data_IF_827317841036
#
_entry.id   IF_827317841036
#
_cell.length_a   1.000
_cell.length_b   1.000
_cell.length_c   1.000
_cell.angle_alpha   90.00
_cell.angle_beta   90.00
_cell.angle_gamma   90.00
#
_symmetry.space_group_name_H-M   'P 1'
#
loop_
_entity.id
_entity.type
_entity.pdbx_description
1 polymer ?
#
# COMPACT_ATOMS: atom_id res chain seq x y z
N UNK A 1 -9.03 1.51 -3.86
CA UNK A 1 -7.98 2.12 -3.08
C UNK A 1 -6.84 1.26 -2.68
N UNK A 2 -6.22 1.56 -2.02
CA UNK A 2 -5.31 0.63 -0.94
C UNK A 2 -5.33 1.67 0.56
N UNK A 3 -5.89 1.21 1.28
CA UNK A 3 -5.83 1.77 2.96
C UNK A 3 -4.61 1.47 3.92
N UNK A 4 -4.11 1.59 5.07
CA UNK A 4 -2.96 1.26 5.85
C UNK A 4 -3.45 -0.46 6.51
N UNK A 5 -4.56 -0.72 6.21
CA UNK A 5 -4.42 -2.06 6.33
C UNK A 5 -3.94 -3.12 5.21
N UNK A 6 -3.53 -2.56 4.31
CA UNK A 6 -2.76 -3.31 3.32
C UNK A 6 -1.34 -4.29 3.45
N UNK A 7 -1.01 -3.74 4.04
CA UNK A 7 0.64 -4.73 4.78
C UNK A 7 0.16 -5.69 5.78
N UNK A 8 -1.13 -5.43 6.12
CA UNK A 8 -1.50 -6.74 7.32
C UNK A 8 -2.03 -7.27 6.72
N UNK A 9 -2.84 -7.25 5.70
CA UNK A 9 -3.94 -8.22 4.45
C UNK A 9 -2.34 -8.71 3.86
N UNK A 10 -1.26 -8.10 2.88
CA UNK A 10 -0.55 -8.50 2.36
C UNK A 10 0.29 -9.97 2.84
N UNK A 11 0.46 -9.76 4.12
CA UNK A 11 0.88 -11.11 4.97
C UNK A 11 0.26 -11.56 5.37
N UNK A 12 -1.15 -12.06 5.34
CA UNK A 12 -2.09 -12.60 5.65
C UNK A 12 -2.59 -13.68 4.68
N UNK A 13 -2.76 -13.06 3.28
CA UNK A 13 -2.82 -13.24 2.35
C UNK A 13 -1.56 -14.18 1.90
N UNK A 14 -0.08 -13.87 2.40
CA UNK A 14 0.57 -14.74 1.89
C UNK A 14 0.45 -15.74 2.49
N UNK A 15 0.34 -16.12 3.80
CA UNK A 15 0.24 -17.20 4.68
C UNK A 15 -1.27 -18.13 3.99
N UNK A 16 -1.67 -17.78 3.49
CA UNK A 16 -2.94 -18.18 3.28
C UNK A 16 -2.46 -18.68 1.58
N UNK A 17 -1.81 -18.33 0.87
CA UNK A 17 -1.32 -18.91 -0.33
C UNK A 17 -0.32 -20.03 -0.22
N UNK A 18 0.05 -19.80 1.09
CA UNK A 18 1.38 -20.85 1.18
C UNK A 18 0.71 -22.10 2.02
N UNK A 19 -0.35 -21.59 2.87
CA UNK A 19 -1.50 -22.82 3.52
C UNK A 19 -2.54 -23.59 2.67
N UNK A 20 -2.59 -23.10 1.91
CA UNK A 20 -3.62 -23.50 0.69
C UNK A 20 -2.09 -24.83 -0.35
N UNK A 21 -1.24 -24.39 -0.58
CA UNK A 21 -0.57 -24.93 -1.69
C UNK A 21 0.19 -25.88 -0.75
N UNK A 22 0.23 -26.25 0.46
CA UNK A 22 1.27 -27.41 1.18
C UNK A 22 0.74 -29.31 1.18
N UNK A 23 -0.90 -29.16 1.18
CA UNK A 23 -1.48 -30.15 1.11
C UNK A 23 -1.31 -31.24 0.20
N UNK A 24 -1.13 -31.06 -1.20
CA UNK A 24 -0.59 -32.00 -2.28
C UNK A 24 0.74 -32.81 -1.43
N UNK A 25 1.54 -32.43 -1.42
CA UNK A 25 3.21 -32.87 -0.99
C UNK A 25 3.20 -33.69 0.81
N UNK A 26 1.81 -33.07 1.54
CA UNK A 26 2.90 -33.49 2.52
C UNK A 26 1.20 -34.26 3.18
N UNK A 27 1.58 -35.11 4.03
CA UNK A 27 0.38 -36.09 4.68
C UNK A 27 0.45 -35.46 6.20
N UNK A 28 1.32 -34.01 6.17
CA UNK A 28 0.89 -33.95 7.77
C UNK A 28 0.65 -32.15 7.80
N UNK A 29 -0.13 -32.11 8.83
CA UNK A 29 -0.87 -31.20 9.08
C UNK A 29 0.17 -30.07 9.79
N UNK A 30 0.58 -28.72 8.17
CA UNK A 30 1.07 -27.77 8.85
C UNK A 30 0.32 -26.62 8.87
N UNK A 31 1.15 -25.98 10.27
CA UNK A 31 0.56 -24.54 10.76
C UNK A 31 1.33 -23.20 9.79
N UNK A 32 0.66 -22.24 9.21
CA UNK A 32 1.49 -20.90 8.97
C UNK A 32 0.95 -20.25 10.06
N UNK A 33 2.05 -19.66 10.25
CA UNK A 33 1.96 -18.35 11.28
C UNK A 33 2.41 -17.23 11.09
N UNK A 34 2.05 -16.05 11.45
CA UNK A 34 2.41 -14.64 10.63
C UNK A 34 3.09 -14.14 11.69
N UNK A 35 4.02 -14.98 12.97
CA UNK A 35 4.88 -13.79 14.03
C UNK A 35 6.54 -13.85 13.99
N UNK A 36 6.40 -13.03 14.88
CA UNK A 36 8.75 -13.25 14.85
C UNK A 36 8.43 -14.90 15.12
N UNK A 37 9.71 -15.37 14.87
CA UNK A 37 9.93 -16.31 15.47
C UNK A 37 10.00 -16.89 16.57
N UNK A 38 9.33 -17.98 16.49
CA UNK A 38 9.40 -18.24 18.53
C UNK A 38 10.89 -18.86 18.90
N UNK A 39 10.93 -18.35 20.35
CA UNK A 39 12.47 -18.49 21.20
C UNK A 39 12.66 -20.21 20.97
N UNK A 40 11.34 -20.65 21.17
CA UNK A 40 10.97 -22.86 20.85
C UNK A 40 10.75 -22.86 20.42
N UNK A 41 11.83 -23.74 19.29
CA UNK A 41 11.06 -24.24 17.84
C UNK A 41 9.48 -25.32 18.25
N UNK A 42 8.76 -24.99 17.06
CA UNK A 42 7.52 -25.81 17.24
C UNK A 42 8.25 -27.39 16.91
N UNK A 43 7.43 -28.31 17.76
CA UNK A 43 7.50 -29.43 17.58
C UNK A 43 6.46 -29.90 16.21
N UNK A 44 5.90 -29.55 16.19
CA UNK A 44 4.97 -29.88 14.83
C UNK A 44 4.96 -28.85 13.92
N UNK A 45 5.44 -29.58 12.57
CA UNK A 45 5.31 -28.91 11.05
C UNK A 45 4.48 -27.58 11.19
N UNK A 46 5.56 -26.70 11.15
CA UNK A 46 5.40 -25.07 11.12
C UNK A 46 6.06 -24.46 10.51
N UNK A 47 5.24 -23.47 9.50
CA UNK A 47 5.57 -22.66 8.83
C UNK A 47 5.44 -21.23 9.24
N UNK A 48 6.76 -20.22 9.27
CA UNK A 48 6.93 -18.97 9.78
C UNK A 48 6.89 -18.17 9.05
N UNK A 49 6.04 -16.64 8.72
CA UNK A 49 6.25 -15.65 7.67
C UNK A 49 6.20 -14.35 8.63
N UNK A 50 7.37 -14.19 8.63
CA UNK A 50 8.08 -12.74 9.29
C UNK A 50 8.33 -11.31 8.68
N UNK A 51 7.62 -10.73 8.80
CA UNK A 51 8.13 -9.40 8.08
C UNK A 51 8.74 -8.64 8.69
N UNK A 52 10.45 -8.66 8.41
CA UNK A 52 11.19 -8.12 8.89
C UNK A 52 12.10 -6.91 8.76
N UNK A 53 11.42 -6.31 7.71
CA UNK A 53 12.12 -4.89 6.88
C UNK A 53 11.02 -4.28 6.21
N UNK A 54 10.40 -2.93 5.82
CA UNK A 54 9.67 -2.13 5.27
C UNK A 54 10.46 -1.20 4.79
N UNK A 55 10.21 -1.40 3.25
CA UNK A 55 11.15 -0.09 2.46
C UNK A 55 10.67 0.65 1.33
N UNK A 56 11.00 1.91 1.12
CA UNK A 56 10.22 2.51 0.03
C UNK A 56 10.31 2.08 -1.29
N UNK A 57 9.50 2.22 -2.17
CA UNK A 57 9.03 1.33 -3.35
C UNK A 57 10.84 2.29 -4.57
N UNK A 58 11.75 1.79 -4.51
CA UNK A 58 12.04 3.21 -5.23
C UNK A 58 11.71 3.64 -6.88
N UNK A 59 11.32 2.38 -7.69
CA UNK A 59 10.41 3.08 -8.73
C UNK A 59 9.63 3.99 -8.78
N UNK A 60 8.84 3.65 -7.60
CA UNK A 60 7.29 4.52 -7.38
C UNK A 60 7.31 5.51 -6.28
N UNK A 61 8.58 5.71 -6.11
CA UNK A 61 8.72 6.94 -4.65
C UNK A 61 8.11 8.36 -5.03
N UNK A 62 8.19 8.04 -6.25
CA UNK A 62 7.66 9.36 -6.83
C UNK A 62 6.24 9.86 -7.78
N UNK A 63 5.70 8.46 -7.83
CA UNK A 63 4.50 8.04 -8.64
C UNK A 63 3.37 8.94 -8.13
N UNK A 64 3.39 9.29 -7.16
CA UNK A 64 2.12 10.42 -6.75
C UNK A 64 2.24 12.15 -7.13
N UNK A 65 3.30 12.53 -7.03
CA UNK A 65 3.32 13.84 -7.07
C UNK A 65 3.57 14.68 -8.71
N UNK A 66 3.18 15.87 -8.61
CA UNK A 66 2.93 16.71 -7.85
C UNK A 66 1.31 16.05 -6.86
N UNK A 67 1.22 16.05 -5.67
CA UNK A 67 -0.35 15.80 -4.64
C UNK A 67 -1.20 16.50 -4.69
N UNK A 68 -0.11 18.33 -4.54
CA UNK A 68 -1.19 19.35 -4.52
C UNK A 68 -0.36 20.11 -5.21
N UNK A 69 -1.33 20.91 -5.36
CA UNK A 69 -1.44 22.85 -6.24
C UNK A 69 -0.76 23.39 -5.49
N UNK A 70 -0.64 24.42 -6.60
CA UNK A 70 -0.06 26.08 -5.57
C UNK A 70 -0.98 26.73 -4.82
N UNK A 71 -1.95 26.13 -5.07
CA UNK A 71 -3.05 26.74 -3.66
C UNK A 71 -3.24 25.44 -2.67
N UNK A 72 -2.39 24.62 -2.50
CA UNK A 72 -2.65 23.79 -1.23
C UNK A 72 -3.86 22.89 -1.60
N UNK A 73 -4.58 22.74 -2.88
CA UNK A 73 -5.31 21.85 -2.95
C UNK A 73 -4.64 20.63 -3.51
N UNK A 74 -6.06 19.41 -3.21
CA UNK A 74 -5.18 18.30 -3.38
C UNK A 74 -5.93 17.73 -5.52
N UNK A 75 -4.67 17.38 -5.73
CA UNK A 75 -5.25 17.68 -6.86
C UNK A 75 -4.69 15.91 -7.56
N UNK A 76 -3.89 15.15 -6.71
CA UNK A 76 -3.75 13.90 -6.52
C UNK A 76 -3.28 13.51 -5.35
N UNK A 77 -4.31 12.08 -5.14
CA UNK A 77 -4.08 11.28 -4.19
C UNK A 77 -2.65 11.08 -3.66
N UNK A 78 -2.11 11.41 -2.19
CA UNK A 78 -0.56 10.71 -1.95
C UNK A 78 -0.82 9.01 -1.49
N UNK A 79 -0.12 8.74 -2.37
CA UNK A 79 -0.02 7.04 -2.17
C UNK A 79 1.99 6.88 -1.81
N UNK A 80 1.93 6.41 -1.04
CA UNK A 80 3.43 5.43 -0.58
C UNK A 80 3.38 4.18 -0.89
N UNK A 81 4.30 3.97 -2.00
CA UNK A 81 4.99 2.71 -2.42
C UNK A 81 5.90 2.35 -1.51
N UNK A 82 5.34 0.89 -0.99
CA UNK A 82 6.39 -0.29 -0.04
C UNK A 82 6.50 -1.04 -0.91
N UNK A 83 7.76 -1.67 -0.11
CA UNK A 83 8.16 -2.81 -0.25
C UNK A 83 8.61 -3.77 0.43
N UNK A 84 7.95 -4.91 0.92
CA UNK A 84 7.76 -5.60 2.20
C UNK A 84 8.73 -6.89 2.01
N UNK A 85 9.79 -6.57 3.40
CA UNK A 85 10.76 -7.84 3.13
C UNK A 85 10.33 -9.04 3.89
N UNK A 86 10.17 -9.98 3.54
CA UNK A 86 9.45 -11.10 4.22
C UNK A 86 10.35 -12.28 4.33
N UNK A 87 10.98 -13.12 5.74
CA UNK A 87 11.75 -14.35 6.53
C UNK A 87 11.03 -15.29 6.08
N UNK A 88 10.56 -16.16 5.52
CA UNK A 88 10.02 -17.57 5.80
C UNK A 88 10.76 -18.89 6.33
N UNK A 89 10.53 -19.04 7.31
CA UNK A 89 11.35 -19.91 7.96
C UNK A 89 10.36 -21.14 8.49
N UNK A 90 10.91 -22.74 8.51
CA UNK A 90 10.21 -23.83 8.52
C UNK A 90 11.04 -24.73 9.85
N UNK A 91 9.96 -24.82 10.68
CA UNK A 91 10.22 -25.83 11.62
C UNK A 91 9.45 -27.62 11.47
N UNK A 92 9.91 -28.36 12.02
CA UNK A 92 9.53 -29.58 11.70
C UNK A 92 11.26 -30.66 12.44
N UNK A 93 10.72 -31.80 12.20
CA UNK A 93 11.41 -32.95 12.32
C UNK A 93 12.66 -33.29 11.42
N UNK A 94 13.91 -32.72 12.06
CA UNK A 94 15.10 -32.72 11.56
C UNK A 94 15.44 -34.32 10.49
N UNK A 95 15.13 -35.55 11.47
CA UNK A 95 14.85 -36.92 10.91
C UNK A 95 14.69 -37.36 9.44
N UNK A 96 13.36 -36.63 9.70
CA UNK A 96 12.45 -36.44 8.26
C UNK A 96 12.53 -35.61 7.63
N UNK A 97 13.57 -34.42 7.25
CA UNK A 97 13.90 -33.43 6.32
C UNK A 97 12.61 -32.97 6.20
N UNK A 98 11.69 -32.80 7.13
CA UNK A 98 10.72 -31.68 7.29
C UNK A 98 10.88 -30.26 6.95
N UNK A 99 11.64 -29.72 7.25
CA UNK A 99 11.82 -28.18 6.89
C UNK A 99 12.62 -28.29 6.34
N UNK A 100 13.24 -28.83 5.18
CA UNK A 100 13.80 -28.65 3.74
C UNK A 100 12.65 -29.25 2.88
N UNK A 101 11.66 -29.95 2.94
CA UNK A 101 10.49 -30.50 2.20
C UNK A 101 9.50 -29.19 1.97
N UNK A 102 9.36 -28.22 2.96
CA UNK A 102 8.30 -27.51 3.57
C UNK A 102 8.41 -26.22 2.48
N UNK A 103 10.15 -25.85 3.06
CA UNK A 103 11.14 -24.86 2.23
C UNK A 103 10.52 -25.21 0.92
N UNK A 104 10.97 -26.08 0.26
CA UNK A 104 10.83 -26.58 -1.25
C UNK A 104 9.48 -26.73 -2.00
N UNK A 105 8.71 -27.03 -0.92
CA UNK A 105 7.01 -26.41 -1.40
C UNK A 105 7.02 -25.24 -1.27
N UNK A 106 7.54 -24.26 -0.43
CA UNK A 106 6.76 -22.58 -0.53
C UNK A 106 7.99 -22.10 -1.84
N UNK A 107 8.79 -22.29 -1.91
CA UNK A 107 9.49 -21.91 -3.40
C UNK A 107 8.60 -22.16 -4.24
N UNK A 108 8.64 -23.86 -4.40
CA UNK A 108 7.29 -23.85 -5.71
C UNK A 108 6.40 -22.73 -5.84
N UNK A 109 5.48 -22.97 -4.85
CA UNK A 109 4.24 -22.01 -4.91
C UNK A 109 4.84 -21.01 -5.07
N UNK A 110 5.57 -20.33 -4.89
CA UNK A 110 5.75 -18.70 -4.75
C UNK A 110 6.73 -18.58 -6.43
N UNK A 111 7.44 -19.48 -7.11
CA UNK A 111 7.75 -19.52 -8.06
C UNK A 111 6.06 -19.54 -9.36
N UNK A 112 5.41 -20.51 -9.20
CA UNK A 112 4.49 -20.70 -10.03
C UNK A 112 3.27 -19.55 -9.60
N UNK A 113 2.94 -19.31 -8.31
CA UNK A 113 2.49 -17.78 -8.35
C UNK A 113 2.61 -16.81 -7.43
N UNK A 114 3.70 -16.20 -8.43
CA UNK A 114 4.60 -14.96 -7.84
C UNK A 114 3.73 -13.67 -7.58
N UNK A 115 2.27 -13.95 -8.38
CA UNK A 115 1.42 -12.68 -8.25
C UNK A 115 0.24 -12.85 -7.08
N UNK A 116 -0.04 -12.09 -6.11
CA UNK A 116 -0.77 -12.70 -5.19
C UNK A 116 -2.30 -12.50 -5.63
N UNK A 117 -3.18 -13.61 -5.30
CA UNK A 117 -4.40 -13.77 -6.44
C UNK A 117 -5.33 -12.82 -5.36
N UNK A 118 -6.10 -11.76 -6.00
CA UNK A 118 -7.13 -11.70 -5.70
C UNK A 118 -7.78 -12.22 -4.54
N UNK A 119 -8.59 -13.31 -4.63
CA UNK A 119 -9.56 -14.13 -3.95
C UNK A 119 -8.88 -14.45 -2.31
N UNK A 120 -7.14 -14.69 -2.92
CA UNK A 120 -6.79 -14.67 -1.23
C UNK A 120 -6.72 -13.48 -0.42
N UNK A 121 -6.81 -12.00 -0.91
CA UNK A 121 -7.23 -10.98 -0.42
C UNK A 121 -8.25 -10.75 0.16
N UNK A 122 -9.34 -11.00 -1.03
CA UNK A 122 -10.62 -11.30 0.10
C UNK A 122 -10.74 -11.78 0.97
N UNK A 123 -10.29 -13.03 0.41
CA UNK A 123 -10.45 -14.10 1.98
C UNK A 123 -9.08 -13.92 3.16
N UNK A 124 -8.35 -13.20 3.20
CA UNK A 124 -7.53 -12.29 4.30
C UNK A 124 -8.30 -11.19 4.98
N UNK A 125 -9.08 -10.63 3.83
CA UNK A 125 -10.20 -9.44 4.73
C UNK A 125 -11.22 -9.93 5.32
N UNK A 126 -11.67 -11.05 5.50
CA UNK A 126 -12.56 -11.65 6.13
C UNK A 126 -12.06 -11.80 7.50
N UNK A 127 -10.81 -11.70 7.96
CA UNK A 127 -10.12 -11.68 9.38
C UNK A 127 -11.14 -10.59 10.40
N UNK A 128 -11.42 -10.47 11.56
CA UNK A 128 -12.12 -9.33 11.94
C UNK A 128 -11.46 -8.33 12.21
N UNK A 129 -10.03 -8.10 12.58
CA UNK A 129 -9.12 -7.13 12.40
C UNK A 129 -8.61 -6.74 11.05
N UNK A 130 -8.91 -7.13 10.10
CA UNK A 130 -8.93 -6.54 8.38
C UNK A 130 -9.59 -6.67 7.63
N UNK A 131 -11.28 -6.70 8.56
CA UNK A 131 -12.26 -6.25 8.10
C UNK A 131 -12.21 -4.49 7.16
N UNK A 132 -12.48 -4.27 6.64
CA UNK A 132 -12.90 -3.05 5.76
C UNK A 132 -10.71 -2.83 4.57
N UNK A 133 -10.10 -3.95 4.40
CA UNK A 133 -9.17 -3.57 3.61
C UNK A 133 -10.04 -3.74 2.03
N UNK A 134 -8.80 -2.44 1.84
CA UNK A 134 -9.57 -2.37 -0.01
C UNK A 134 -8.45 -2.98 -1.25
N UNK A 135 -7.10 -3.51 -0.46
CA UNK A 135 -6.25 -4.17 -1.10
C UNK A 135 -6.79 -4.74 -2.71
N UNK A 136 -7.49 -5.47 -2.63
CA UNK A 136 -8.13 -5.84 -3.90
C UNK A 136 -8.60 -5.29 -5.08
N UNK A 137 -9.07 -3.65 -4.17
CA UNK A 137 -9.31 -3.04 -5.44
C UNK A 137 -8.19 -1.99 -5.77
N UNK A 138 -7.03 -2.27 -5.40
CA UNK A 138 -5.68 -1.45 -5.68
C UNK A 138 -5.35 -1.87 -7.27
N UNK A 139 -4.80 -1.08 -8.25
CA UNK A 139 -4.67 -1.12 -9.66
C UNK A 139 -3.25 -1.79 -9.62
N UNK A 140 -2.45 -1.91 -8.83
CA UNK A 140 -1.63 -2.68 -9.35
C UNK A 140 -1.36 -3.66 -8.00
N UNK A 141 -1.25 -4.92 -8.35
CA UNK A 141 -0.90 -6.15 -7.81
C UNK A 141 0.81 -6.46 -7.11
N UNK A 142 0.53 -6.94 -6.10
CA UNK A 142 2.00 -7.38 -5.34
C UNK A 142 2.31 -8.99 -5.68
N UNK A 143 3.57 -8.02 -6.20
CA UNK A 143 4.15 -9.74 -6.84
C UNK A 143 5.68 -9.68 -5.53
N UNK A 144 5.60 -11.43 -5.53
CA UNK A 144 6.66 -11.72 -4.56
C UNK A 144 7.93 -12.43 -4.93
N UNK A 145 8.95 -11.70 -5.15
CA UNK A 145 10.23 -11.93 -5.72
C UNK A 145 11.34 -12.87 -4.75
N UNK A 146 11.93 -13.51 -5.02
CA UNK A 146 13.06 -14.45 -4.07
C UNK A 146 14.44 -12.91 -3.72
N UNK A 147 14.67 -12.99 -2.49
CA UNK A 147 15.45 -12.16 -2.31
C UNK A 147 16.93 -13.28 -1.91
N UNK A 148 17.88 -12.60 -2.57
CA UNK A 148 18.94 -13.57 -2.00
C UNK A 148 20.21 -12.50 -0.94
N UNK A 149 20.14 -13.22 0.41
CA UNK A 149 20.81 -13.08 1.26
C UNK A 149 22.18 -13.97 1.21
N UNK A 150 23.08 -12.87 1.81
CA UNK A 150 24.44 -13.90 2.13
C UNK A 150 24.67 -14.18 3.70
N UNK A 151 25.39 -15.31 3.81
CA UNK A 151 25.08 -16.39 5.12
C UNK A 151 26.03 -14.70 6.19
N UNK A 152 26.31 -14.05 6.03
CA UNK A 152 26.54 -12.73 7.12
C UNK A 152 25.56 -11.95 7.21
N UNK A 153 24.62 -11.51 6.46
CA UNK A 153 23.25 -11.30 6.06
C UNK A 153 22.05 -11.83 7.05
N UNK A 154 22.37 -13.16 6.82
CA UNK A 154 21.48 -14.07 7.34
C UNK A 154 21.32 -14.07 8.67
N UNK A 155 23.21 -14.38 9.42
CA UNK A 155 23.57 -14.76 10.79
C UNK A 155 23.12 -12.67 11.17
N UNK A 156 23.20 -11.66 10.51
CA UNK A 156 22.88 -10.83 11.23
C UNK A 156 21.52 -10.68 11.68
N UNK A 157 20.47 -11.36 10.84
CA UNK A 157 19.07 -11.03 10.82
C UNK A 157 18.61 -12.68 12.30
N UNK A 158 19.59 -12.98 12.25
CA UNK A 158 19.05 -13.99 13.23
C UNK A 158 19.91 -13.72 14.26
N UNK A 159 20.95 -13.37 14.27
CA UNK A 159 21.43 -12.68 15.27
C UNK A 159 20.25 -11.22 16.25
N UNK A 160 19.95 -10.50 15.39
CA UNK A 160 18.62 -9.23 16.06
C UNK A 160 17.88 -10.52 17.19
N UNK A 161 17.61 -11.35 16.59
CA UNK A 161 16.61 -12.28 17.64
C UNK A 161 17.18 -13.28 18.97
N UNK A 162 18.25 -12.78 19.29
CA UNK A 162 18.61 -12.86 20.39
C UNK A 162 18.22 -14.35 21.30
N UNK A 163 17.05 -14.59 21.10
CA UNK A 163 16.73 -15.94 21.61
C UNK A 163 16.27 -17.04 20.83
N UNK A 164 16.26 -17.26 19.21
CA UNK A 164 15.89 -18.13 18.26
C UNK A 164 16.80 -18.57 17.95
N UNK A 165 16.91 -19.46 18.31
CA UNK A 165 18.15 -20.76 17.31
C UNK A 165 17.78 -20.62 15.60
N UNK A 166 18.97 -20.24 15.17
CA UNK A 166 18.72 -20.46 13.40
C UNK A 166 18.02 -21.49 13.03
N UNK A 167 17.26 -21.06 11.91
CA UNK A 167 16.19 -22.32 11.38
C UNK A 167 16.18 -21.95 9.52
N UNK A 168 16.14 -22.91 8.98
CA UNK A 168 16.14 -22.86 7.73
C UNK A 168 15.14 -21.52 7.35
N UNK A 169 15.82 -21.23 6.39
CA UNK A 169 14.63 -20.13 5.89
C UNK A 169 14.99 -19.70 4.48
N UNK A 170 14.07 -18.87 3.41
CA UNK A 170 13.88 -18.39 2.57
C UNK A 170 13.27 -16.76 2.77
N UNK A 171 14.00 -15.50 1.79
CA UNK A 171 13.48 -14.34 1.97
C UNK A 171 12.62 -14.06 0.61
N UNK A 172 11.86 -13.22 0.64
CA UNK A 172 10.73 -12.90 -0.34
C UNK A 172 10.72 -11.47 -0.18
N UNK A 173 10.88 -10.37 -1.43
CA UNK A 173 10.10 -9.28 -1.18
C UNK A 173 9.13 -9.37 -2.01
N UNK A 174 7.89 -8.97 -1.20
CA UNK A 174 6.52 -8.47 -1.91
C UNK A 174 6.57 -6.61 -2.12
N UNK A 175 6.66 -6.92 -3.41
CA UNK A 175 6.84 -5.23 -3.94
C UNK A 175 5.30 -4.82 -4.34
N UNK A 176 5.29 -3.47 -4.58
CA UNK A 176 4.18 -2.71 -4.81
C UNK A 176 3.25 -2.56 -3.90
N UNK A 177 3.32 -2.74 -2.50
CA UNK A 177 2.46 -1.99 -2.04
C UNK A 177 1.79 -0.62 -1.85
N UNK A 178 0.98 -0.51 -2.62
CA UNK A 178 0.48 0.87 -2.24
C UNK A 178 -0.28 1.25 -1.14
N UNK A 179 0.35 2.40 -0.38
CA UNK A 179 -0.53 3.24 0.79
C UNK A 179 -1.14 4.03 0.39
N UNK A 180 -2.45 4.75 -0.18
CA UNK A 180 -3.11 5.69 -0.38
C UNK A 180 -3.96 6.49 0.57
N UNK A 181 -3.88 8.03 0.75
CA UNK A 181 -4.70 9.05 1.39
C UNK A 181 -5.71 8.84 1.37
N UNK A 182 -6.31 9.53 2.84
CA UNK A 182 -8.13 9.30 3.28
C UNK A 182 -8.26 10.91 2.58
N UNK A 183 -7.87 11.54 1.49
CA UNK A 183 -8.18 12.75 1.36
C UNK A 183 -8.79 12.07 -0.53
N UNK A 184 -9.85 12.81 -0.83
CA UNK A 184 -10.12 13.03 -2.09
C UNK A 184 -9.85 13.58 -3.08
N UNK A 185 -9.32 13.94 -4.45
CA UNK A 185 -7.97 14.85 -5.21
C UNK A 185 -9.85 15.72 -5.63
N UNK A 186 -9.36 16.71 -6.10
CA UNK A 186 -10.34 17.81 -6.48
C UNK A 186 -10.44 17.63 -8.05
N UNK A 187 -11.01 17.28 -9.18
CA UNK A 187 -10.75 17.52 -10.29
C UNK A 187 -10.64 18.86 -10.85
N UNK A 188 -9.63 18.82 -11.65
CA UNK A 188 -8.87 19.81 -12.05
C UNK A 188 -10.36 20.47 -12.95
N UNK A 189 -10.82 21.56 -13.10
CA UNK A 189 -11.70 22.26 -14.15
C UNK A 189 -11.10 22.23 -15.56
N UNK A 190 -12.30 21.86 -16.29
CA UNK A 190 -11.85 21.48 -17.98
C UNK A 190 -11.40 22.61 -18.46
N UNK A 191 -10.43 22.30 -19.58
CA UNK A 191 -9.72 23.33 -19.91
C UNK A 191 -10.65 24.08 -21.18
N UNK A 192 -11.02 24.89 -21.06
CA UNK A 192 -12.11 25.72 -21.90
C UNK A 192 -11.32 26.56 -22.93
N UNK A 193 -10.39 26.76 -23.24
CA UNK A 193 -9.67 27.08 -24.46
C UNK A 193 -7.90 26.77 -24.58
N UNK A 194 -7.55 26.13 -25.52
CA UNK A 194 -6.35 26.14 -26.05
C UNK A 194 -5.94 27.02 -26.63
N UNK A 195 -4.68 28.34 -26.66
CA UNK A 195 -4.37 29.01 -27.32
C UNK A 195 -3.05 28.84 -28.13
N UNK A 196 -2.85 28.00 -28.99
CA UNK A 196 -1.45 27.67 -29.27
C UNK A 196 -0.71 28.53 -30.31
N UNK A 197 0.25 29.62 -30.09
CA UNK A 197 0.72 30.78 -30.85
C UNK A 197 1.68 30.46 -31.58
N UNK A 198 2.34 30.29 -32.67
CA UNK A 198 3.11 30.29 -33.50
C UNK A 198 4.11 31.47 -34.19
N UNK A 199 5.05 31.92 -33.71
CA UNK A 199 5.82 32.77 -34.52
C UNK A 199 7.39 32.60 -35.05
N UNK A 200 7.98 32.80 -36.06
CA UNK A 200 9.18 32.65 -36.14
C UNK A 200 9.32 33.45 -36.02
N UNK A 201 10.93 33.01 -35.35
CA UNK A 201 11.98 34.05 -35.21
C UNK A 201 12.06 35.50 -35.89
N UNK A 202 11.99 36.36 -35.17
CA UNK A 202 12.39 37.73 -35.61
C UNK A 202 10.96 37.99 -36.13
N UNK A 203 9.84 37.77 -35.64
CA UNK A 203 8.90 38.56 -35.72
C UNK A 203 8.38 38.99 -34.33
N UNK A 204 7.74 40.63 -34.77
CA UNK A 204 7.45 41.35 -33.23
C UNK A 204 6.72 40.33 -32.57
N UNK A 205 7.52 40.66 -31.18
CA UNK A 205 6.94 39.77 -30.00
C UNK A 205 7.83 37.83 -30.26
N UNK A 206 8.51 37.65 -31.33
CA UNK A 206 9.00 36.30 -31.18
C UNK A 206 10.07 36.45 -29.76
N UNK A 207 10.31 34.81 -29.22
CA UNK A 207 10.70 34.99 -28.07
C UNK A 207 12.79 34.90 -29.22
N UNK A 208 13.78 35.47 -28.56
CA UNK A 208 14.67 35.27 -29.23
C UNK A 208 15.73 34.22 -28.95
N UNK A 209 15.81 33.75 -29.76
CA UNK A 209 16.71 32.27 -30.04
C UNK A 209 17.92 32.08 -28.95
N UNK A 210 18.05 31.14 -28.22
CA UNK A 210 19.17 31.13 -26.77
C UNK A 210 20.94 30.95 -27.84
N UNK A 211 21.38 32.19 -27.89
CA UNK A 211 22.57 31.78 -28.91
C UNK A 211 23.37 33.01 -30.03
N UNK A 212 22.25 33.93 -30.30
CA UNK A 212 22.32 34.75 -31.08
C UNK A 212 23.55 35.60 -30.21
N UNK A 213 24.72 35.83 -30.91
CA UNK A 213 25.53 37.20 -30.66
C UNK A 213 24.84 38.71 -30.61
N UNK A 214 24.64 39.81 -29.84
CA UNK A 214 23.95 40.67 -30.68
C UNK A 214 24.46 41.60 -31.03
N UNK A 215 24.63 42.00 -32.14
CA UNK A 215 26.18 43.07 -32.69
C UNK A 215 26.20 44.65 -32.30
N UNK A 216 26.89 45.25 -31.95
CA UNK A 216 26.25 46.57 -30.92
C UNK A 216 25.91 47.28 -32.35
N UNK A 217 24.61 47.95 -32.06
CA UNK A 217 24.42 48.79 -32.76
C UNK A 217 22.97 49.12 -33.23
N UNK A 218 22.39 47.72 -33.16
CA UNK A 218 20.55 47.92 -33.45
C UNK A 218 19.75 48.37 -32.12
N UNK A 219 19.15 49.53 -32.92
CA UNK A 219 18.11 50.30 -31.95
C UNK A 219 17.29 49.41 -31.34
N UNK A 220 17.09 49.09 -30.14
CA UNK A 220 15.61 48.01 -29.33
C UNK A 220 14.93 49.51 -29.49
N UNK A 221 13.75 49.17 -29.88
CA UNK A 221 12.66 49.40 -30.35
C UNK A 221 12.02 49.71 -28.45
N UNK A 222 11.39 51.32 -28.26
CA UNK A 222 11.08 51.18 -26.99
C UNK A 222 9.80 50.22 -26.88
N UNK A 223 9.66 49.13 -26.05
CA UNK A 223 8.45 48.42 -25.34
C UNK A 223 7.49 48.75 -25.14
N UNK A 224 6.77 48.87 -26.17
CA UNK A 224 5.03 48.89 -25.16
C UNK A 224 5.33 48.33 -23.48
N UNK A 225 4.92 48.73 -23.14
CA UNK A 225 4.37 48.28 -21.68
C UNK A 225 3.76 47.15 -22.04
N UNK A 226 3.64 45.68 -21.61
CA UNK A 226 2.31 44.51 -21.21
C UNK A 226 1.59 45.53 -20.20
N UNK A 227 0.96 45.59 -19.95
CA UNK A 227 -0.17 46.28 -18.90
C UNK A 227 0.33 44.72 -17.75
N UNK A 228 0.67 45.15 -16.55
CA UNK A 228 1.07 44.15 -15.29
C UNK A 228 -1.04 43.95 -15.10
N UNK A 229 -0.69 42.51 -15.27
CA UNK A 229 -2.20 42.16 -14.93
C UNK A 229 -2.09 42.67 -12.94
N UNK A 230 -2.65 43.59 -12.67
CA UNK A 230 -2.88 43.79 -11.44
C UNK A 230 -2.91 42.51 -10.39
N UNK A 231 -2.23 42.02 -9.37
CA UNK A 231 -2.04 41.59 -8.31
C UNK A 231 -3.45 42.42 -7.39
N UNK A 232 -4.58 42.12 -7.68
CA UNK A 232 -5.50 42.17 -6.08
C UNK A 232 -4.94 41.77 -5.41
N UNK A 233 -4.23 42.30 -4.38
CA UNK A 233 -4.28 41.91 -2.78
C UNK A 233 -5.83 42.23 -2.24
N UNK A 234 -6.30 41.70 -1.36
CA UNK A 234 -7.31 41.50 -0.64
C UNK A 234 -7.15 42.37 0.27
N UNK A 235 -7.89 43.79 0.51
CA UNK A 235 -7.59 45.18 1.50
C UNK A 235 -8.45 44.45 3.01
N UNK A 236 -7.93 44.35 4.15
CA UNK A 236 -8.49 43.99 5.26
C UNK A 236 -9.32 44.92 5.82
N UNK A 237 -10.87 44.47 6.19
CA UNK A 237 -11.75 45.13 7.00
C UNK A 237 -11.76 44.33 8.27
N UNK A 238 -11.87 45.26 9.30
CA UNK A 238 -12.00 45.28 10.55
C UNK A 238 -13.06 44.26 11.13
N UNK A 239 -12.68 44.06 12.44
CA UNK A 239 -13.50 43.15 13.37
C UNK A 239 -14.22 43.92 14.00
N UNK A 240 -15.45 43.31 14.53
CA UNK A 240 -16.15 43.41 15.40
C UNK A 240 -16.66 42.24 16.16
N UNK A 241 -16.59 42.22 17.31
CA UNK A 241 -17.02 40.51 17.70
C UNK A 241 -18.12 41.30 19.01
N UNK A 242 -18.90 40.10 18.71
CA UNK A 242 -20.11 39.16 19.99
C UNK A 242 -20.85 38.21 19.95
N UNK A 243 -20.68 37.29 20.88
CA UNK A 243 -20.42 36.19 20.87
C UNK A 243 -21.96 35.82 21.75
N UNK A 244 -22.52 34.40 21.88
CA UNK A 244 -22.83 33.41 21.36
C UNK A 244 -24.14 32.38 22.08
N UNK A 245 -24.98 32.06 20.55
CA UNK A 245 -25.88 31.08 21.35
C UNK A 245 -26.64 29.84 21.44
N UNK A 246 -26.07 29.23 22.30
CA UNK A 246 -26.20 28.03 22.57
C UNK A 246 -27.60 27.13 21.79
N UNK A 247 -27.48 25.77 20.79
CA UNK A 247 -28.39 25.14 21.28
C UNK A 247 -27.82 23.34 21.01
N UNK A 248 -27.72 22.36 21.73
CA UNK A 248 -27.27 21.23 22.26
C UNK A 248 -27.78 20.25 20.89
N UNK A 249 -27.40 19.27 20.94
CA UNK A 249 -27.74 17.84 19.86
C UNK A 249 -28.98 17.36 19.84
N UNK A 250 -29.26 16.71 19.25
CA UNK A 250 -30.68 15.83 19.06
C UNK A 250 -30.07 14.39 19.33
N UNK A 251 -30.07 13.81 19.93
CA UNK A 251 -29.82 11.90 20.29
C UNK A 251 -31.20 11.72 19.49
N UNK A 252 -31.02 10.71 18.30
CA UNK A 252 -31.74 9.44 18.63
C UNK A 252 -31.53 8.32 18.49
N UNK A 253 -31.77 7.52 19.44
CA UNK A 253 -31.47 6.14 20.00
C UNK A 253 -31.98 5.23 18.72
N UNK A 254 -32.02 3.73 19.17
CA UNK A 254 -32.02 2.79 18.42
C UNK A 254 -33.43 2.40 18.53
N UNK A 255 -34.48 2.16 17.17
CA UNK A 255 -35.68 1.17 17.76
C UNK A 255 -35.27 -0.34 17.61
N UNK A 256 -35.63 -1.17 18.78
CA UNK A 256 -35.61 -2.03 18.86
C UNK A 256 -36.79 -2.59 18.68
N UNK A 257 -37.50 -3.78 17.46
CA UNK A 257 -38.50 -4.57 17.62
C UNK A 257 -38.11 -5.68 17.51
N UNK A 258 -37.99 -6.72 18.11
CA UNK A 258 -39.19 -7.34 18.79
C UNK A 258 -39.48 -8.70 17.72
N UNK A 259 -38.78 -9.86 17.63
CA UNK A 259 -39.20 -11.01 17.21
C UNK A 259 -40.57 -11.86 18.48
N UNK A 260 -41.79 -12.49 18.25
CA UNK A 260 -42.22 -13.77 19.09
C UNK A 260 -41.41 -14.64 18.71
N UNK A 261 -40.92 -15.35 19.20
CA UNK A 261 -41.03 -17.02 18.73
C UNK A 261 -42.13 -17.73 18.92
N UNK A 262 -41.89 -18.83 18.18
CA UNK A 262 -42.84 -20.44 18.58
C UNK A 262 -42.35 -21.82 18.05
N UNK A 263 -42.06 -22.15 19.59
CA UNK A 263 -41.55 -23.94 19.44
C UNK A 263 -42.46 -24.32 19.19
N UNK A 264 -41.86 -24.99 18.14
CA UNK A 264 -42.75 -26.99 18.49
C UNK A 264 -41.31 -28.07 18.17
N UNK A 265 -40.79 -28.53 18.74
CA UNK A 265 -40.88 -29.89 19.13
C UNK A 265 -40.75 -31.70 18.76
N UNK A 266 -39.11 -31.53 18.87
CA UNK A 266 -38.96 -33.29 18.71
C UNK A 266 -40.14 -33.86 19.77
N UNK A 267 -40.25 -35.63 19.42
CA UNK A 267 -39.54 -36.19 19.88
C UNK A 267 -39.03 -37.26 18.75
N UNK A 268 -38.24 -37.97 19.28
CA UNK A 268 -37.16 -39.45 19.89
C UNK A 268 -38.34 -40.25 19.03
N UNK A 269 -37.72 -41.51 18.62
CA UNK A 269 -38.12 -42.74 18.06
C UNK A 269 -36.74 -43.62 17.81
N UNK A 270 -35.51 -44.25 18.66
CA UNK A 270 -35.26 -45.59 18.62
C UNK A 270 -36.28 -46.41 17.99
N UNK A 271 -35.38 -47.63 17.59
CA UNK A 271 -36.55 -48.45 16.77
C UNK A 271 -35.26 -49.11 14.90
#
# INVERSE_FOLDING_TARGET
MSNALAVATVTQALALLIGNNLSPEMDIAVKVETRKPPAEPPVEPTINVFLYQVTPNSSMRHYDLPTRSSDGTLVKRPAAALDLHYLISAYGEEAELVGQRLIGCVVRTLHEIPVLPNELIELAAQRPYLAGSDLAESPQKVRFTPTVMDIDETSKLWGMLHQTPYTLSVAYQASLVLIEGREIPVPAKPVERRTVRVLPFGAPGAPVPPGTPVPPGTPVPPGTPVPASAAEAPEAAEEEAAAPAKKAPAKRAPAKRSAPARSRKAPNKEG
#
